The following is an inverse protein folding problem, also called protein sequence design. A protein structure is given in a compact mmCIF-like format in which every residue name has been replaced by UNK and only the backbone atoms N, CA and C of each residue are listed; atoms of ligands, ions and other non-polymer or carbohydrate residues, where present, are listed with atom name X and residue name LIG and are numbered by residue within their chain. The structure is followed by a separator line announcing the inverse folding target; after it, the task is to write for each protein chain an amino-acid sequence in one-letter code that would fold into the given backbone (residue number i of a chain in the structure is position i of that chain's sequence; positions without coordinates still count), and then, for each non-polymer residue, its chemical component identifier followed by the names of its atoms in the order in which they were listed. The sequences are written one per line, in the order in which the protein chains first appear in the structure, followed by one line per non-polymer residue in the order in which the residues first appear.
data_IF_370719944456
#
_entry.id   IF_370719944456
#
_cell.length_a   1.000
_cell.length_b   1.000
_cell.length_c   1.000
_cell.angle_alpha   90.00
_cell.angle_beta   90.00
_cell.angle_gamma   90.00
#
_symmetry.space_group_name_H-M   'P 1'
#
loop_
_entity.id
_entity.type
_entity.pdbx_description
1 polymer ?
#
# COMPACT_ATOMS: atom_id res chain seq x y z
N UNK A 1 11.55 1.78 7.13
CA UNK A 1 10.35 2.64 6.48
C UNK A 1 10.23 3.73 6.52
N UNK A 2 8.87 4.07 5.81
CA UNK A 2 8.47 5.78 6.15
C UNK A 2 7.40 5.32 7.07
N UNK A 3 7.16 4.59 7.67
CA UNK A 3 5.76 4.46 9.16
C UNK A 3 6.83 4.66 10.47
N UNK A 4 7.86 3.73 10.59
CA UNK A 4 9.33 4.29 11.47
C UNK A 4 9.41 5.70 11.70
N UNK A 5 9.59 6.15 10.75
CA UNK A 5 10.21 7.76 10.59
C UNK A 5 9.14 8.48 10.88
N UNK A 6 8.25 8.42 10.96
CA UNK A 6 6.18 9.09 11.15
C UNK A 6 6.40 8.75 12.45
N UNK A 7 6.34 7.82 13.49
CA UNK A 7 6.40 6.90 14.57
C UNK A 7 7.59 8.35 15.42
N UNK A 8 8.82 8.30 14.92
CA UNK A 8 9.82 9.04 15.83
C UNK A 8 9.39 10.02 15.54
N UNK A 9 9.08 10.80 14.47
CA UNK A 9 8.51 12.46 14.84
C UNK A 9 7.49 12.62 14.93
N UNK A 10 6.58 11.83 15.19
CA UNK A 10 4.98 11.79 16.57
C UNK A 10 5.42 11.70 17.41
N UNK A 11 6.66 11.30 18.02
CA UNK A 11 7.00 11.11 19.77
C UNK A 11 7.80 12.33 20.12
N UNK A 12 8.49 13.28 19.30
CA UNK A 12 8.61 14.84 19.72
C UNK A 12 7.64 15.43 19.22
N UNK A 13 6.73 15.28 18.09
CA UNK A 13 5.67 16.36 17.85
C UNK A 13 4.44 15.74 17.61
N UNK A 14 3.96 15.89 18.49
CA UNK A 14 2.62 14.77 18.18
C UNK A 14 1.12 15.58 17.66
N UNK A 15 1.46 15.80 16.31
CA UNK A 15 0.67 16.31 15.27
C UNK A 15 -0.36 15.41 15.13
N UNK A 16 -1.66 15.73 15.06
CA UNK A 16 -3.08 14.68 14.50
C UNK A 16 -2.59 14.16 12.82
N UNK A 17 -2.22 15.16 12.04
CA UNK A 17 -1.94 15.56 10.81
C UNK A 17 -0.78 13.99 10.56
N UNK A 18 0.55 13.90 11.57
CA UNK A 18 1.45 12.85 11.08
C UNK A 18 1.01 11.31 11.49
N UNK A 19 -0.31 11.46 12.54
CA UNK A 19 -0.91 9.89 12.64
C UNK A 19 -1.42 9.89 11.21
N UNK A 20 -2.43 10.72 11.14
CA UNK A 20 -2.94 10.12 9.53
C UNK A 20 -2.12 10.16 8.71
N UNK A 21 -0.88 10.70 8.17
CA UNK A 21 0.18 9.70 7.53
C UNK A 21 0.69 8.59 7.95
N UNK A 22 0.64 8.45 8.93
CA UNK A 22 1.25 6.56 9.44
C UNK A 22 0.16 6.33 9.32
N UNK A 23 -1.09 6.31 9.38
CA UNK A 23 -2.41 5.67 8.77
C UNK A 23 -2.23 5.32 7.84
N UNK A 24 -2.05 5.88 6.56
CA UNK A 24 -2.20 6.02 5.70
C UNK A 24 -1.11 4.85 5.19
N UNK A 25 0.00 5.20 5.62
CA UNK A 25 1.83 4.62 5.22
C UNK A 25 1.09 3.02 5.40
N UNK A 26 0.85 2.96 6.94
CA UNK A 26 0.25 1.14 7.48
C UNK A 26 -1.01 0.77 6.52
N UNK A 27 -1.86 1.75 6.18
CA UNK A 27 -3.29 0.98 5.02
C UNK A 27 -2.57 0.70 3.67
N UNK A 28 -1.30 1.68 3.01
CA UNK A 28 -1.01 1.33 2.07
C UNK A 28 -0.38 0.34 2.04
N UNK A 29 0.76 -0.18 2.85
CA UNK A 29 1.75 -1.49 2.88
C UNK A 29 0.26 -2.90 2.95
N UNK A 30 -0.28 -2.86 4.14
CA UNK A 30 -1.19 -3.87 3.81
C UNK A 30 -2.15 -4.46 3.10
N UNK A 31 -2.85 -3.04 2.35
CA UNK A 31 -3.74 -2.86 1.08
C UNK A 31 -3.23 -3.66 0.20
N UNK A 32 -1.90 -3.16 0.00
CA UNK A 32 -0.98 -4.24 -1.21
C UNK A 32 -0.66 -5.48 -1.28
N UNK A 33 -0.34 -5.78 0.20
CA UNK A 33 -0.08 -7.19 0.46
C UNK A 33 -1.34 -8.34 0.00
N UNK A 34 -2.22 -7.28 0.95
CA UNK A 34 -3.64 -7.94 0.68
C UNK A 34 -3.98 -8.40 -0.87
N UNK A 35 -3.78 -7.31 -1.25
CA UNK A 35 -4.07 -6.96 -2.59
C UNK A 35 -3.35 -8.56 -3.44
N UNK A 36 -2.24 -8.46 -3.26
CA UNK A 36 -1.15 -9.61 -3.96
C UNK A 36 -1.64 -11.31 -3.81
N UNK A 37 -1.56 -11.00 -2.36
CA UNK A 37 -1.50 -12.56 -1.48
C UNK A 37 -2.90 -12.94 -1.89
N UNK A 38 -3.88 -12.19 -1.46
CA UNK A 38 -5.46 -12.85 -1.67
C UNK A 38 -5.84 -12.43 -3.59
N UNK A 39 -5.42 -11.67 -4.16
CA UNK A 39 -5.45 -11.63 -5.68
C UNK A 39 -5.21 -12.25 -6.47
N UNK A 40 -4.20 -13.32 -5.84
CA UNK A 40 -3.44 -14.74 -6.71
C UNK A 40 -4.56 -15.78 -6.69
N UNK A 41 -5.38 -15.75 -5.77
CA UNK A 41 -6.65 -16.89 -5.78
C UNK A 41 -7.92 -16.13 -6.83
N UNK A 42 -7.93 -15.25 -6.82
CA UNK A 42 -8.80 -14.41 -8.55
C UNK A 42 -8.71 -15.58 -9.55
N UNK A 43 -9.99 -16.28 -9.88
CA UNK A 43 -10.38 -16.94 -10.66
C UNK A 43 -10.17 -16.45 -12.35
N UNK A 44 -10.46 -14.89 -12.05
CA UNK A 44 -10.50 -14.39 -13.33
C UNK A 44 -8.84 -13.71 -13.37
N UNK A 45 -8.33 -13.56 -14.35
CA UNK A 45 -6.96 -13.20 -14.75
C UNK A 45 -6.60 -11.91 -14.27
N UNK A 46 -5.65 -11.26 -14.22
CA UNK A 46 -5.93 -9.67 -13.99
C UNK A 46 -5.53 -8.66 -14.84
N UNK A 47 -5.38 -7.66 -14.92
CA UNK A 47 -5.64 -6.72 -15.98
C UNK A 47 -4.39 -5.76 -15.53
N UNK A 48 -4.04 -5.41 -16.60
CA UNK A 48 -2.75 -4.15 -16.27
C UNK A 48 -3.92 -3.14 -15.79
N UNK A 49 -3.19 -2.23 -15.01
CA UNK A 49 -4.05 -1.31 -14.53
C UNK A 49 -4.29 0.03 -15.56
N UNK A 50 -2.69 0.13 -16.54
CA UNK A 50 -2.61 1.10 -17.30
C UNK A 50 -4.04 0.68 -18.76
N UNK A 51 -4.01 -0.45 -19.50
CA UNK A 51 -3.98 -0.81 -20.78
C UNK A 51 -5.64 -1.71 -20.40
N UNK A 52 -5.58 -2.30 -18.88
CA UNK A 52 -6.98 -3.40 -19.15
C UNK A 52 -7.02 -4.87 -19.86
N UNK A 53 -5.54 -4.91 -20.07
CA UNK A 53 -4.99 -6.06 -21.10
C UNK A 53 -5.25 -6.93 -20.20
N UNK A 54 -5.67 -8.33 -20.26
CA UNK A 54 -5.10 -9.52 -19.81
C UNK A 54 -4.06 -10.16 -19.41
N UNK A 55 -3.21 -10.24 -18.20
CA UNK A 55 -1.97 -10.58 -18.32
C UNK A 55 -1.69 -12.04 -17.25
N UNK A 56 -0.95 -12.42 -17.23
CA UNK A 56 -0.39 -13.84 -16.48
C UNK A 56 -0.69 -12.89 -14.48
N UNK A 57 -1.01 -14.26 -13.99
CA UNK A 57 -0.99 -13.98 -12.94
C UNK A 57 0.45 -13.49 -11.82
N UNK A 58 0.72 -12.77 -11.37
CA UNK A 58 1.98 -12.69 -10.51
C UNK A 58 3.01 -11.46 -11.53
N UNK A 59 2.12 -10.45 -12.73
CA UNK A 59 2.75 -9.75 -13.64
C UNK A 59 2.78 -8.13 -12.59
N UNK A 60 3.69 -7.58 -12.79
CA UNK A 60 3.78 -6.56 -12.04
C UNK A 60 2.86 -5.35 -12.80
N UNK A 61 1.93 -4.83 -11.92
CA UNK A 61 0.74 -3.66 -12.62
C UNK A 61 -0.41 -4.65 -12.93
N UNK A 62 -0.36 -5.47 -12.53
CA UNK A 62 -1.53 -6.75 -12.71
C UNK A 62 -2.46 -6.42 -11.82
N UNK A 63 -3.96 -5.81 -11.69
CA UNK A 63 -5.32 -6.04 -10.66
C UNK A 63 -5.94 -6.84 -11.00
N UNK A 64 -6.63 -7.34 -10.04
CA UNK A 64 -7.83 -8.18 -9.92
C UNK A 64 -8.96 -7.44 -8.92
N UNK A 65 -10.35 -8.23 -9.67
CA UNK A 65 -11.66 -7.52 -8.49
C UNK A 65 -11.39 -7.66 -7.23
N UNK A 66 -10.67 -9.54 -7.06
CA UNK A 66 -10.90 -9.65 -5.62
C UNK A 66 -9.53 -9.39 -5.15
N UNK A 67 -8.28 -8.86 -5.86
CA UNK A 67 -7.17 -7.87 -4.94
C UNK A 67 -7.70 -6.69 -4.84
N UNK A 68 -8.43 -5.96 -5.20
CA UNK A 68 -9.43 -4.26 -5.08
C UNK A 68 -9.95 -4.58 -3.61
N UNK A 69 -10.85 -5.52 -3.95
CA UNK A 69 -11.59 -5.30 -2.72
C UNK A 69 -10.76 -5.91 -1.94
N UNK A 70 -9.58 -7.13 -1.50
CA UNK A 70 -8.35 -7.57 -0.65
C UNK A 70 -8.12 -5.80 -0.09
N UNK A 71 -7.96 -5.15 -0.93
CA UNK A 71 -7.19 -3.91 -0.86
C UNK A 71 -8.14 -3.08 0.08
N UNK A 72 -9.44 -3.22 -0.34
CA UNK A 72 -10.00 -2.04 0.69
C UNK A 72 -10.38 -3.02 1.58
N UNK A 73 -10.04 -3.99 2.11
CA UNK A 73 -10.55 -4.98 3.19
C UNK A 73 -9.38 -4.45 4.52
N UNK A 74 -8.36 -4.94 3.94
CA UNK A 74 -7.12 -4.79 4.56
C UNK A 74 -6.71 -2.98 4.81
N UNK A 75 -6.87 -2.25 4.21
CA UNK A 75 -7.03 -0.96 4.72
C UNK A 75 -7.93 -0.29 5.37
N UNK A 76 -8.99 -1.06 5.47
CA UNK A 76 -10.34 -1.43 6.58
C UNK A 76 -10.13 -1.66 7.90
N UNK A 77 -9.47 -2.45 7.86
CA UNK A 77 -8.55 -3.21 9.24
C UNK A 77 -7.93 -2.30 9.45
N UNK A 78 -7.16 -1.67 9.14
CA UNK A 78 -5.79 -0.68 9.87
C UNK A 78 -6.66 0.51 10.27
N UNK A 79 -7.61 0.79 9.58
CA UNK A 79 -8.47 2.20 10.26
C UNK A 79 -8.78 1.85 11.27
N UNK A 80 -9.72 0.76 11.46
CA UNK A 80 -10.75 0.61 12.39
C UNK A 80 -9.88 -0.57 13.71
N UNK A 81 -8.83 -0.56 13.48
CA UNK A 81 -8.12 -0.67 14.69
C UNK A 81 -7.39 0.02 15.21
N UNK A 82 -7.18 1.19 14.36
CA UNK A 82 -6.32 2.56 14.76
C UNK A 82 -7.39 2.88 15.62
N UNK A 83 -8.82 3.05 15.56
CA UNK A 83 -10.66 3.64 16.20
C UNK A 83 -10.25 2.98 17.44
N UNK A 84 -10.39 1.33 17.52
CA UNK A 84 -10.34 0.98 18.35
C UNK A 84 -9.19 1.44 19.44
N UNK A 85 -7.81 1.28 19.22
CA UNK A 85 -6.89 1.58 20.04
C UNK A 85 -6.96 2.63 20.34
N UNK A 86 -7.24 4.03 19.57
CA UNK A 86 -7.61 5.45 20.21
C UNK A 86 -8.57 5.81 21.52
N UNK A 87 -9.76 4.70 20.79
CA UNK A 87 -11.05 4.55 22.05
C UNK A 87 -10.32 4.33 23.26
N UNK A 88 -9.70 2.87 23.02
CA UNK A 88 -9.65 2.34 24.52
C UNK A 88 -8.57 3.29 25.14
N UNK A 89 -7.94 3.49 24.43
CA UNK A 89 -6.68 4.70 24.62
C UNK A 89 -7.20 5.70 26.12
N UNK A 90 -8.33 6.73 24.35
CA UNK A 90 -9.11 7.59 25.84
C UNK A 90 -10.28 7.27 26.97
N UNK A 91 -10.98 6.26 26.44
CA UNK A 91 -11.59 5.75 27.65
C UNK A 91 -10.95 5.02 29.02
N UNK A 92 -10.01 4.77 29.04
CA UNK A 92 -8.86 4.53 30.12
C UNK A 92 -8.00 5.98 30.66
N UNK A 93 -8.31 6.95 30.06
CA UNK A 93 -7.72 8.26 30.29
C UNK A 93 -8.55 9.16 30.92
N UNK A 94 -10.15 8.24 30.78
CA UNK A 94 -11.02 9.14 31.32
C UNK A 94 -11.74 10.61 30.51
N UNK A 95 -11.07 10.83 29.23
CA UNK A 95 -11.81 11.61 28.49
C UNK A 95 -12.74 11.56 27.35
N UNK A 96 -13.51 10.08 27.67
CA UNK A 96 -14.69 9.69 27.02
C UNK A 96 -14.47 9.06 25.43
N UNK A 97 -15.05 9.77 24.84
CA UNK A 97 -15.02 9.02 23.31
C UNK A 97 -14.23 9.94 22.49
N UNK A 98 -13.67 10.18 21.84
CA UNK A 98 -12.96 10.71 21.05
C UNK A 98 -13.46 11.04 19.20
N UNK A 99 -14.21 11.68 19.30
CA UNK A 99 -15.03 11.65 17.85
C UNK A 99 -14.14 11.66 16.39
N UNK A 100 -12.67 11.97 16.85
CA UNK A 100 -11.83 12.55 15.02
C UNK A 100 -11.88 10.59 14.93
N UNK A 101 -11.17 9.79 15.79
CA UNK A 101 -10.94 8.96 15.51
C UNK A 101 -11.98 7.89 14.57
N UNK A 102 -13.28 8.27 14.61
CA UNK A 102 -14.04 7.74 13.64
C UNK A 102 -13.96 8.24 12.06
N UNK A 103 -13.03 8.88 12.08
CA UNK A 103 -12.57 9.36 10.57
C UNK A 103 -11.60 8.12 10.21
N UNK A 104 -10.81 7.74 11.09
CA UNK A 104 -9.56 6.82 10.52
C UNK A 104 -9.80 5.24 9.61
N UNK A 105 -11.43 5.05 9.39
CA UNK A 105 -11.53 3.65 8.51
C UNK A 105 -11.55 4.30 7.14
N UNK A 106 -11.91 6.13 7.01
CA UNK A 106 -11.79 6.93 5.61
C UNK A 106 -10.62 6.86 5.51
N UNK A 107 -9.80 7.75 6.30
CA UNK A 107 -8.63 8.06 6.03
C UNK A 107 -7.54 6.77 5.13
N UNK A 108 -7.60 5.67 6.12
CA UNK A 108 -6.90 4.82 5.98
C UNK A 108 -7.39 4.00 4.68
N UNK A 109 -8.51 3.60 3.99
CA UNK A 109 -9.24 3.67 3.18
C UNK A 109 -8.33 4.34 2.08
N UNK A 110 -8.95 5.74 2.09
CA UNK A 110 -8.40 6.07 0.97
C UNK A 110 -6.58 6.44 0.32
N UNK A 111 -6.41 6.06 1.67
CA UNK A 111 -4.57 5.99 1.46
C UNK A 111 -3.95 5.13 1.09
N UNK A 112 -4.70 4.22 1.96
CA UNK A 112 -4.19 2.53 1.23
C UNK A 112 -4.62 2.03 0.00
N UNK A 113 -6.13 2.48 -0.61
CA UNK A 113 -6.40 1.89 -1.47
C UNK A 113 -4.94 3.43 -2.85
N UNK A 114 -5.19 4.72 -2.79
CA UNK A 114 -4.49 5.39 -3.24
C UNK A 114 -3.00 4.90 -3.68
N UNK A 115 -2.41 4.72 -2.49
CA UNK A 115 -0.93 3.76 -2.42
C UNK A 115 -1.10 2.52 -3.05
N UNK A 116 -2.05 1.50 -3.13
CA UNK A 116 -1.73 0.58 -3.64
C UNK A 116 -2.22 0.44 -4.86
N UNK A 117 -3.06 1.22 -5.36
CA UNK A 117 -3.12 1.58 -6.78
C UNK A 117 -1.99 2.06 -7.47
N UNK A 118 -1.33 3.36 -6.91
CA UNK A 118 0.02 3.94 -7.54
C UNK A 118 1.09 2.87 -7.50
N UNK A 119 1.15 1.77 -6.82
CA UNK A 119 2.12 0.49 -6.81
C UNK A 119 1.95 0.05 -7.53
N UNK A 120 0.93 -0.63 -8.52
CA UNK A 120 0.44 -1.25 -9.42
C UNK A 120 0.69 -0.21 -10.52
N UNK A 121 0.37 0.93 -10.48
CA UNK A 121 0.80 2.07 -12.08
C UNK A 121 1.96 1.90 -11.79
N UNK A 122 3.29 2.32 -11.20
CA UNK A 122 3.80 1.95 -11.09
C UNK A 122 5.02 1.03 -11.61
N UNK A 123 4.03 -0.11 -11.52
CA UNK A 123 4.53 -1.95 -11.54
C UNK A 123 4.26 -1.93 -13.24
N UNK A 124 3.52 -1.12 -13.92
CA UNK A 124 3.29 -1.13 -15.16
C UNK A 124 3.64 -0.08 -15.87
N UNK A 125 4.61 0.83 -15.23
CA UNK A 125 4.95 1.69 -16.54
C UNK A 125 6.07 1.70 -16.45
N UNK A 126 7.17 1.89 -15.10
CA UNK A 126 8.32 2.48 -15.18
C UNK A 126 9.07 1.05 -14.42
N UNK A 127 8.84 0.80 -13.24
CA UNK A 127 9.41 -0.38 -12.88
C UNK A 127 10.06 -0.96 -13.17
N UNK A 128 11.50 -1.28 -12.86
CA UNK A 128 12.57 -2.46 -13.56
C UNK A 128 12.09 -3.97 -13.23
N UNK A 129 11.53 -4.65 -14.72
CA UNK A 129 11.34 -5.80 -14.87
C UNK A 129 12.31 -6.70 -15.53
N UNK A 130 12.69 -7.70 -15.11
CA UNK A 130 13.55 -8.35 -15.05
C UNK A 130 12.81 -10.10 -16.00
N UNK A 131 13.36 -10.99 -16.83
CA UNK A 131 12.93 -11.82 -17.30
C UNK A 131 13.86 -13.41 -16.46
N UNK A 132 13.51 -14.45 -16.53
CA UNK A 132 14.24 -15.99 -15.63
C UNK A 132 14.52 -16.48 -17.20
N UNK A 133 15.42 -16.71 -17.76
CA UNK A 133 15.20 -17.97 -18.71
C UNK A 133 15.18 -19.11 -18.28
N UNK A 134 15.76 -19.44 -17.18
CA UNK A 134 15.41 -20.72 -16.65
C UNK A 134 14.29 -21.12 -16.11
N UNK A 135 13.35 -20.27 -15.28
CA UNK A 135 12.23 -20.24 -14.99
C UNK A 135 10.81 -19.98 -15.90
N UNK A 136 11.53 -19.18 -16.99
CA UNK A 136 10.50 -18.47 -18.05
C UNK A 136 9.23 -17.93 -17.38
N UNK A 137 9.83 -17.03 -16.44
CA UNK A 137 8.94 -15.82 -15.39
C UNK A 137 9.60 -14.30 -15.26
N UNK A 138 8.68 -13.52 -15.52
CA UNK A 138 8.86 -12.20 -15.25
C UNK A 138 9.13 -12.11 -13.69
N UNK A 139 10.25 -11.00 -13.35
CA UNK A 139 10.55 -10.90 -12.05
C UNK A 139 10.82 -9.25 -11.73
N UNK A 140 10.86 -8.72 -10.51
CA UNK A 140 11.23 -7.29 -10.20
C UNK A 140 12.46 -7.35 -9.52
N UNK A 141 13.47 -8.55 -9.37
CA UNK A 141 14.83 -8.42 -9.36
C UNK A 141 16.16 -8.62 -10.58
N UNK A 142 16.98 -8.14 -10.13
CA UNK A 142 17.82 -9.00 -10.85
C UNK A 142 18.56 -10.13 -10.58
N UNK A 143 18.15 -11.11 -9.42
CA UNK A 143 18.35 -12.56 -9.51
C UNK A 143 16.95 -13.02 -9.03
N UNK A 144 16.50 -13.81 -9.70
CA UNK A 144 15.43 -14.51 -9.37
C UNK A 144 15.48 -15.46 -7.84
N UNK A 145 13.93 -15.76 -7.71
CA UNK A 145 13.83 -16.71 -6.71
C UNK A 145 14.88 -18.27 -6.42
N UNK A 146 14.88 -18.76 -7.70
CA UNK A 146 15.63 -20.12 -8.25
C UNK A 146 17.60 -19.85 -8.44
N UNK A 147 17.93 -18.01 -8.26
CA UNK A 147 19.13 -17.89 -7.83
C UNK A 147 19.82 -17.42 -8.88
N UNK A 148 19.09 -18.01 -10.16
CA UNK A 148 19.43 -17.12 -11.44
C UNK A 148 19.52 -15.59 -11.62
N UNK A 149 20.82 -15.06 -12.45
CA UNK A 149 20.62 -14.05 -12.57
C UNK A 149 19.77 -13.57 -13.57
N UNK A 150 18.51 -12.54 -13.43
CA UNK A 150 16.99 -12.46 -14.48
C UNK A 150 17.72 -11.43 -15.61
N UNK A 151 17.67 -11.60 -16.84
CA UNK A 151 18.20 -10.35 -17.77
C UNK A 151 16.94 -9.10 -17.97
N UNK A 152 17.70 -8.10 -18.00
CA UNK A 152 16.68 -6.90 -17.77
C UNK A 152 15.57 -6.75 -18.82
N UNK A 153 14.59 -6.60 -18.92
CA UNK A 153 13.42 -6.56 -19.97
C UNK A 153 12.58 -4.85 -20.40
N UNK A 154 12.08 -4.22 -19.35
CA UNK A 154 11.76 -3.25 -19.45
C UNK A 154 11.97 -2.40 -17.97
N UNK A 155 11.14 -0.82 -18.23
CA UNK A 155 11.60 0.00 -17.13
C UNK A 155 12.97 0.43 -16.42
N UNK A 156 13.21 1.39 -15.75
CA UNK A 156 14.37 1.70 -15.02
C UNK A 156 14.80 0.65 -13.72
N UNK A 157 15.89 0.04 -14.37
CA UNK A 157 16.27 -0.89 -13.42
C UNK A 157 16.81 -0.68 -12.27
N UNK A 158 16.93 0.63 -11.43
CA UNK A 158 17.22 1.14 -10.33
C UNK A 158 15.79 1.17 -9.53
N UNK A 159 14.64 1.41 -10.42
CA UNK A 159 13.40 1.29 -9.59
C UNK A 159 12.74 -0.20 -9.62
N UNK A 160 13.54 -0.69 -8.37
CA UNK A 160 12.95 -2.07 -8.35
C UNK A 160 11.87 -2.35 -7.24
N UNK A 161 10.99 -3.05 -6.90
CA UNK A 161 10.22 -2.97 -5.58
C UNK A 161 10.08 -2.70 -4.38
N UNK A 162 11.39 -2.73 -4.08
CA UNK A 162 11.04 -1.75 -2.38
C UNK A 162 10.85 -0.28 -2.16
N UNK A 163 11.77 -0.02 -3.86
CA UNK A 163 11.30 1.20 -3.90
C UNK A 163 10.35 2.06 -4.38
N UNK A 164 9.87 1.39 -5.09
CA UNK A 164 7.68 1.55 -5.65
C UNK A 164 7.61 1.06 -4.69
N UNK A 165 6.89 0.54 -3.68
CA UNK A 165 6.58 0.20 -2.24
C UNK A 165 6.83 1.32 -1.41
N UNK A 166 7.87 1.87 -1.42
CA UNK A 166 8.27 2.76 -0.60
C UNK A 166 7.43 4.33 -1.10
N UNK A 167 7.33 4.44 -2.48
CA UNK A 167 7.12 5.75 -3.03
C UNK A 167 5.74 5.52 -2.75
N UNK A 168 4.69 4.79 -2.77
CA UNK A 168 3.57 4.04 -3.36
C UNK A 168 2.68 4.15 -1.35
N UNK A 169 3.99 3.95 -0.36
CA UNK A 169 3.21 4.23 1.05
C UNK A 169 3.51 5.80 0.93
N UNK A 170 4.65 6.46 0.62
CA UNK A 170 4.44 7.96 1.08
C UNK A 170 3.63 8.29 0.41
N UNK A 171 2.78 8.26 -0.70
CA UNK A 171 1.59 8.53 -1.98
C UNK A 171 0.71 8.36 -0.74
N UNK A 172 0.28 7.10 -0.22
CA UNK A 172 -0.29 6.77 0.73
C UNK A 172 -0.78 7.74 2.25
N UNK A 173 0.28 8.08 2.47
CA UNK A 173 0.48 8.35 3.96
C UNK A 173 0.18 10.42 3.36
N UNK A 174 0.52 10.62 2.28
CA UNK A 174 0.40 11.87 2.08
C UNK A 174 -1.54 11.96 1.97
N UNK A 175 -2.30 11.40 0.69
CA UNK A 175 -3.23 11.05 0.91
C UNK A 175 -4.33 11.16 2.05
N UNK A 176 -3.89 10.47 3.44
CA UNK A 176 -4.41 10.18 4.32
C UNK A 176 -4.11 11.67 5.18
N UNK A 177 -3.00 11.66 5.28
CA UNK A 177 -2.90 13.45 6.07
C UNK A 177 -3.51 14.50 4.95
N UNK A 178 -3.50 14.68 4.23
CA UNK A 178 -4.56 15.32 3.46
C UNK A 178 -5.66 15.54 4.01
N UNK A 179 -5.80 14.23 3.54
CA UNK A 179 -7.99 14.12 3.97
C UNK A 179 -7.93 14.58 5.71
N UNK A 180 -7.45 13.86 6.67
CA UNK A 180 -6.77 14.02 7.83
C UNK A 180 -6.75 15.87 8.29
N UNK A 181 -6.13 16.15 7.83
CA UNK A 181 -6.21 17.88 7.63
C UNK A 181 -7.45 18.82 7.01
N UNK A 182 -7.98 17.96 6.47
CA UNK A 182 -9.51 18.93 6.30
C UNK A 182 -10.32 18.01 7.12
N UNK A 183 -10.42 17.28 7.43
CA UNK A 183 -11.70 16.86 8.57
C UNK A 183 -11.14 17.55 9.89
N UNK A 184 -10.44 17.36 10.21
CA UNK A 184 -10.20 18.18 11.92
C UNK A 184 -9.72 19.90 11.62
N UNK A 185 -9.84 20.32 10.17
CA UNK A 185 -9.59 21.85 10.80
C UNK A 185 -11.09 21.84 11.02
#
# INVERSE_FOLDING_TARGET
GMGAILAVVYFGNPEPVLLAAYLGVMATVNADTWATELGVLSRVPPRLITTGQEVPHGSSGGVTSLGTWASVAGALLIGSVATALTQAGSLLGGSGWDASALSFPVLAVAGGMAGSLFDSLLGATVQGIYYCDRCGQETESARHRCGQAALPVRGWLWLNNDLVNFIASIVGGLVAASLGWLFWR
#
